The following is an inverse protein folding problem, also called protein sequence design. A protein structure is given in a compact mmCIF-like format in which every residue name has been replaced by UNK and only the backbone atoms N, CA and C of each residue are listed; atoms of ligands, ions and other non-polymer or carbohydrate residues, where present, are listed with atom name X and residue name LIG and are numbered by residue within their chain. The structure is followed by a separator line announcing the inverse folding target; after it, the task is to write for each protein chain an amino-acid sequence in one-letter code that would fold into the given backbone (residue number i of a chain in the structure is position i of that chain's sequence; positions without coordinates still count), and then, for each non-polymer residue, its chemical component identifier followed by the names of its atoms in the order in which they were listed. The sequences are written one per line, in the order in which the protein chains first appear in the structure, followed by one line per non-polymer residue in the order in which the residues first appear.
data_IF_389732249211
#
_entry.id   IF_389732249211
#
_cell.length_a   1.000
_cell.length_b   1.000
_cell.length_c   1.000
_cell.angle_alpha   90.00
_cell.angle_beta   90.00
_cell.angle_gamma   90.00
#
_symmetry.space_group_name_H-M   'P 1'
#
loop_
_entity.id
_entity.type
_entity.pdbx_description
1 polymer ?
#
# COMPACT_ATOMS: atom_id res chain seq x y z
N UNK A 1 -32.18 -18.69 2.37
CA UNK A 1 -31.84 -18.23 1.81
C UNK A 1 -31.66 -16.96 2.23
N UNK A 2 -30.41 -16.17 2.45
CA UNK A 2 -30.34 -15.12 2.68
C UNK A 2 -30.97 -13.53 2.01
N UNK A 3 -31.33 -12.94 3.62
CA UNK A 3 -32.47 -11.93 2.80
C UNK A 3 -31.70 -10.82 1.96
N UNK A 4 -32.15 -10.09 0.94
CA UNK A 4 -31.43 -8.96 -0.25
C UNK A 4 -30.80 -8.21 0.68
N UNK A 5 -31.14 -7.62 1.58
CA UNK A 5 -30.48 -6.55 3.17
C UNK A 5 -29.34 -7.51 3.19
N UNK A 6 -29.37 -8.92 3.76
CA UNK A 6 -28.18 -9.22 4.15
C UNK A 6 -27.28 -9.72 3.41
N UNK A 7 -27.58 -9.77 1.58
CA UNK A 7 -26.41 -10.03 0.75
C UNK A 7 -25.46 -9.13 0.88
N UNK A 8 -26.52 -7.50 0.19
CA UNK A 8 -26.03 -6.13 0.16
C UNK A 8 -24.83 -5.49 1.65
N UNK A 9 -24.76 -6.27 2.69
CA UNK A 9 -24.50 -6.30 4.01
C UNK A 9 -23.02 -6.43 3.75
N UNK A 10 -22.85 -7.91 3.60
CA UNK A 10 -22.06 -8.58 3.67
C UNK A 10 -20.91 -8.15 2.49
N UNK A 11 -21.61 -7.83 0.98
CA UNK A 11 -20.42 -7.44 0.39
C UNK A 11 -19.97 -5.98 0.30
N UNK A 12 -20.85 -5.16 1.15
CA UNK A 12 -20.42 -3.68 1.82
C UNK A 12 -19.37 -3.92 2.17
N UNK A 13 -19.35 -4.89 3.57
CA UNK A 13 -18.56 -5.28 4.64
C UNK A 13 -16.74 -5.99 3.88
N UNK A 14 -17.57 -6.46 3.64
CA UNK A 14 -16.01 -6.91 2.61
C UNK A 14 -15.01 -5.74 1.93
N UNK A 15 -15.85 -4.98 1.00
CA UNK A 15 -14.91 -4.10 0.30
C UNK A 15 -14.97 -3.08 1.01
N UNK A 16 -15.38 -2.46 2.54
CA UNK A 16 -14.86 -1.49 2.79
C UNK A 16 -13.73 -1.83 4.14
N UNK A 17 -13.74 -2.89 4.41
CA UNK A 17 -12.63 -3.67 4.53
C UNK A 17 -11.00 -3.83 4.31
N UNK A 18 -11.32 -3.93 2.67
CA UNK A 18 -10.28 -3.73 1.54
C UNK A 18 -9.94 -2.37 1.50
N UNK A 19 -10.77 -1.52 1.51
CA UNK A 19 -10.50 0.43 1.40
C UNK A 19 -9.95 0.86 2.58
N UNK A 20 -10.60 0.18 3.81
CA UNK A 20 -9.77 0.32 5.45
C UNK A 20 -8.40 -0.05 5.68
N UNK A 21 -8.18 -0.60 4.77
CA UNK A 21 -6.32 -1.20 4.69
C UNK A 21 -5.42 -0.85 3.90
N UNK A 22 -6.41 -0.08 2.74
CA UNK A 22 -5.90 0.98 1.82
C UNK A 22 -5.34 2.39 2.61
N UNK A 23 -6.56 2.32 3.16
CA UNK A 23 -6.87 4.50 3.75
C UNK A 23 -5.67 4.43 4.74
N UNK A 24 -5.52 3.20 5.74
CA UNK A 24 -4.44 3.41 6.57
C UNK A 24 -2.95 3.40 5.86
N UNK A 25 -3.20 2.77 5.02
CA UNK A 25 -1.36 3.15 4.25
C UNK A 25 -1.36 4.14 3.51
N UNK A 26 -2.58 4.83 3.54
CA UNK A 26 -2.65 6.03 2.38
C UNK A 26 -2.18 7.57 3.45
N UNK A 27 -2.77 7.17 5.03
CA UNK A 27 -2.33 7.92 5.77
C UNK A 27 -0.56 8.07 6.38
N UNK A 28 -0.40 6.69 6.62
CA UNK A 28 0.84 6.80 6.60
C UNK A 28 1.93 6.61 5.59
N UNK A 29 1.52 6.97 4.48
CA UNK A 29 2.27 8.02 3.45
C UNK A 29 2.11 9.31 3.41
N UNK A 30 1.01 9.87 3.55
CA UNK A 30 1.00 11.08 3.75
C UNK A 30 1.73 11.69 4.95
N UNK A 31 1.61 11.01 6.31
CA UNK A 31 2.25 11.74 7.42
C UNK A 31 4.05 11.12 7.28
N UNK A 32 4.68 10.40 6.30
CA UNK A 32 5.71 10.58 5.93
C UNK A 32 6.08 11.31 5.31
N UNK A 33 5.11 11.84 3.80
CA UNK A 33 5.65 13.02 3.21
C UNK A 33 5.27 14.08 3.74
N UNK A 34 4.57 14.45 4.76
CA UNK A 34 4.18 15.80 5.40
C UNK A 34 5.79 16.13 6.31
N UNK A 35 6.22 14.77 6.91
CA UNK A 35 7.34 15.17 7.86
C UNK A 35 8.19 16.46 7.13
N UNK A 36 8.93 16.04 5.72
CA UNK A 36 10.01 16.87 5.00
C UNK A 36 9.02 18.54 5.47
N UNK A 37 8.00 18.72 5.26
CA UNK A 37 7.53 19.81 4.61
C UNK A 37 7.36 20.73 6.17
N UNK A 38 7.19 20.01 7.26
CA UNK A 38 6.89 20.10 8.75
C UNK A 38 9.27 20.82 9.53
N UNK A 39 9.94 20.21 8.72
CA UNK A 39 10.72 20.20 8.84
C UNK A 39 11.51 21.67 8.73
N UNK A 40 11.20 21.67 6.95
CA UNK A 40 11.42 22.87 6.56
C UNK A 40 10.73 24.22 6.70
N UNK A 41 9.38 23.81 7.28
CA UNK A 41 8.96 25.16 7.71
C UNK A 41 9.41 25.28 9.25
N UNK A 42 10.27 24.88 9.72
CA UNK A 42 10.28 25.28 11.07
C UNK A 42 9.69 24.27 12.44
N UNK A 43 8.17 23.80 12.06
CA UNK A 43 7.50 23.44 12.73
C UNK A 43 7.46 22.00 13.84
N UNK A 44 8.77 20.97 12.89
CA UNK A 44 9.07 20.28 13.97
C UNK A 44 10.74 19.81 13.74
N UNK A 45 11.64 19.70 14.23
CA UNK A 45 12.63 19.59 14.96
C UNK A 45 13.19 18.15 14.01
N UNK A 46 14.29 18.11 13.79
CA UNK A 46 13.99 16.97 12.59
C UNK A 46 14.85 16.08 14.13
N UNK A 47 14.47 14.74 14.43
CA UNK A 47 14.97 13.79 14.72
C UNK A 47 14.77 12.82 14.45
N UNK A 48 15.12 11.47 13.58
CA UNK A 48 16.14 10.76 12.96
C UNK A 48 15.00 9.66 13.91
N UNK A 49 15.03 9.73 15.17
CA UNK A 49 13.89 8.31 15.19
C UNK A 49 12.20 8.50 14.55
N UNK A 50 11.99 9.70 15.19
CA UNK A 50 10.79 10.30 13.97
C UNK A 50 10.74 10.04 12.72
N UNK A 51 11.91 10.49 11.68
CA UNK A 51 11.17 9.67 10.60
C UNK A 51 11.57 8.27 10.43
N UNK A 52 12.30 7.57 11.04
CA UNK A 52 12.32 6.51 10.90
C UNK A 52 11.24 5.63 11.21
N UNK A 53 10.30 6.26 12.69
CA UNK A 53 9.43 5.63 13.00
C UNK A 53 7.92 6.27 11.92
N UNK A 54 7.78 6.78 11.30
CA UNK A 54 7.14 7.52 10.20
C UNK A 54 7.17 6.21 8.59
N UNK A 55 8.38 6.35 8.86
CA UNK A 55 8.83 5.18 7.51
C UNK A 55 8.41 3.71 7.31
N UNK A 56 8.91 3.19 9.07
CA UNK A 56 8.23 1.80 9.48
C UNK A 56 7.08 1.60 9.31
N UNK A 57 6.39 2.79 9.77
CA UNK A 57 4.77 2.45 9.94
C UNK A 57 4.35 2.46 8.48
N UNK A 58 4.94 3.22 7.53
CA UNK A 58 4.26 2.78 6.00
C UNK A 58 5.08 1.46 5.57
N UNK A 59 6.11 1.14 5.80
CA UNK A 59 5.94 0.17 5.07
C UNK A 59 5.04 -1.15 5.56
N UNK A 60 5.07 -0.70 7.23
CA UNK A 60 4.42 -2.11 7.97
C UNK A 60 2.46 -2.21 7.17
N UNK A 61 2.06 -0.50 7.47
CA UNK A 61 0.25 -0.43 6.80
C UNK A 61 0.52 -0.92 5.26
N UNK A 62 1.66 -0.92 4.19
CA UNK A 62 1.46 -1.42 2.95
C UNK A 62 1.92 -2.88 2.67
N UNK A 63 2.42 -3.39 4.00
CA UNK A 63 2.44 -4.98 3.54
C UNK A 63 1.01 -5.82 4.14
N UNK A 64 0.63 -4.78 5.32
CA UNK A 64 -0.51 -5.19 5.83
C UNK A 64 -1.54 -5.77 5.23
N UNK A 65 -1.84 -4.41 3.97
CA UNK A 65 -2.76 -4.49 3.04
C UNK A 65 -2.66 -5.38 2.15
N UNK A 66 -1.27 -6.02 1.83
CA UNK A 66 -1.70 -6.98 0.77
C UNK A 66 -1.82 -8.38 1.69
N UNK A 67 -1.17 -8.60 2.52
CA UNK A 67 -1.07 -9.46 3.27
C UNK A 67 -2.56 -9.62 4.00
N UNK A 68 -3.22 -8.76 4.36
CA UNK A 68 -4.97 -8.78 4.25
C UNK A 68 -5.60 -9.37 3.67
N UNK A 69 -5.63 -9.03 2.07
CA UNK A 69 -6.84 -9.12 0.76
C UNK A 69 -5.87 -10.76 0.67
N UNK A 70 -5.10 -11.10 0.52
CA UNK A 70 -4.41 -12.35 0.27
C UNK A 70 -4.87 -13.20 0.89
N UNK A 71 -5.11 -13.27 2.60
CA UNK A 71 -5.44 -13.68 3.65
C UNK A 71 -7.21 -13.89 3.27
N UNK A 72 -7.66 -12.81 3.28
CA UNK A 72 -9.58 -12.61 2.75
C UNK A 72 -9.86 -13.60 1.51
N UNK A 73 -9.37 -13.32 0.60
CA UNK A 73 -9.78 -14.72 -0.76
C UNK A 73 -9.55 -16.37 -0.12
N UNK A 74 -7.84 -16.16 0.29
CA UNK A 74 -7.86 -17.88 0.56
C UNK A 74 -8.71 -17.94 1.77
N UNK A 75 -9.23 -17.33 2.76
CA UNK A 75 -10.22 -17.86 3.57
C UNK A 75 -11.41 -18.19 3.14
N UNK A 76 -12.07 -17.40 2.03
CA UNK A 76 -13.35 -17.26 1.20
C UNK A 76 -13.62 -18.43 0.31
N UNK A 77 -12.33 -18.68 -0.04
CA UNK A 77 -12.52 -19.62 -1.71
C UNK A 77 -11.04 -20.71 -1.73
N UNK A 78 -10.03 -20.64 -0.84
CA UNK A 78 -9.40 -21.81 -0.59
C UNK A 78 -8.07 -21.23 -1.08
N UNK A 79 -7.02 -21.88 -1.15
CA UNK A 79 -5.56 -21.20 -1.42
C UNK A 79 -5.24 -22.18 -2.17
N UNK A 80 -5.93 -23.46 -3.30
CA UNK A 80 -6.36 -23.89 -4.24
C UNK A 80 -7.30 -23.36 -5.43
N UNK A 81 -8.07 -22.04 -5.01
CA UNK A 81 -8.78 -21.77 -6.06
C UNK A 81 -8.50 -20.60 -6.85
N UNK A 82 -8.59 -20.59 -7.70
CA UNK A 82 -8.50 -19.62 -8.87
C UNK A 82 -8.67 -18.02 -8.44
N UNK A 83 -9.47 -17.99 -7.55
CA UNK A 83 -9.31 -16.45 -6.96
C UNK A 83 -8.61 -16.18 -6.12
N UNK A 84 -8.10 -17.60 -5.39
CA UNK A 84 -6.27 -16.89 -4.86
C UNK A 84 -5.33 -16.98 -5.71
N UNK A 85 -4.90 -17.81 -6.64
CA UNK A 85 -4.01 -17.73 -7.99
C UNK A 85 -4.53 -15.88 -8.29
N UNK A 86 -5.53 -15.68 -8.79
CA UNK A 86 -5.32 -14.06 -9.06
C UNK A 86 -5.02 -13.32 -8.58
N UNK A 87 -5.06 -13.14 -7.15
CA UNK A 87 -4.95 -12.22 -6.42
C UNK A 87 -3.11 -12.06 -6.29
N UNK A 88 -2.98 -13.45 -6.34
CA UNK A 88 -1.64 -13.63 -5.57
C UNK A 88 -0.14 -13.44 -6.59
N UNK A 89 -1.42 -13.58 -8.03
CA UNK A 89 -0.52 -12.84 -9.72
C UNK A 89 -0.40 -11.46 -9.66
N UNK A 90 -1.39 -10.74 -9.05
CA UNK A 90 -1.13 -8.97 -9.11
C UNK A 90 -0.08 -8.93 -8.03
N UNK A 91 -0.09 -9.46 -6.70
CA UNK A 91 1.29 -9.43 -6.14
C UNK A 91 3.16 -10.03 -6.22
N UNK A 92 2.69 -10.95 -7.08
CA UNK A 92 3.62 -11.33 -7.84
C UNK A 92 3.97 -10.46 -8.81
N UNK A 93 3.37 -9.80 -9.51
CA UNK A 93 3.78 -9.02 -10.99
C UNK A 93 4.20 -8.07 -10.36
N UNK A 94 3.83 -7.30 -9.56
CA UNK A 94 4.29 -6.09 -8.61
C UNK A 94 5.62 -6.18 -8.03
N UNK A 95 6.05 -7.70 -7.59
CA UNK A 95 7.33 -7.62 -7.01
C UNK A 95 7.95 -7.72 -8.09
N UNK A 96 7.96 -8.86 -8.95
CA UNK A 96 8.72 -9.11 -10.61
C UNK A 96 8.94 -7.66 -11.17
N UNK A 97 8.47 -6.81 -11.34
CA UNK A 97 8.07 -5.68 -12.65
C UNK A 97 9.00 -4.32 -11.31
N UNK A 98 8.17 -4.29 -10.29
CA UNK A 98 8.38 -2.93 -9.50
C UNK A 98 9.66 -2.71 -8.83
N UNK A 99 10.95 -2.65 -8.64
CA UNK A 99 11.77 -2.46 -7.72
C UNK A 99 11.36 -1.77 -6.38
N UNK A 100 10.71 -0.33 -6.62
CA UNK A 100 10.22 0.07 -5.34
C UNK A 100 9.26 -0.68 -4.04
N UNK A 101 8.43 -1.57 -4.50
CA UNK A 101 7.83 -2.64 -4.32
C UNK A 101 8.26 -3.84 -3.75
N UNK A 102 8.81 -4.12 -3.97
CA UNK A 102 9.79 -5.93 -4.21
C UNK A 102 11.15 -5.10 -2.80
N UNK A 103 11.61 -4.19 -2.60
CA UNK A 103 12.42 -3.15 -1.92
C UNK A 103 11.59 -3.27 -0.45
N UNK A 104 11.06 -1.97 -0.95
CA UNK A 104 10.48 -1.56 0.43
C UNK A 104 9.23 -3.29 1.40
N UNK A 105 9.08 -4.21 0.78
CA UNK A 105 8.73 -5.41 1.38
C UNK A 105 10.31 -6.20 2.13
N UNK A 106 11.05 -6.01 1.28
CA UNK A 106 12.55 -6.36 2.36
C UNK A 106 12.85 -5.65 3.25
N UNK A 107 12.77 -4.24 2.56
CA UNK A 107 13.47 -2.73 3.97
C UNK A 107 12.27 -3.35 5.24
N UNK A 108 11.00 -3.74 4.71
CA UNK A 108 10.69 -3.87 6.09
C UNK A 108 10.92 -4.69 7.27
N UNK A 109 11.23 -6.07 6.45
CA UNK A 109 12.13 -7.23 7.22
C UNK A 109 13.03 -6.51 7.91
N UNK A 110 14.26 -5.91 6.69
CA UNK A 110 15.06 -5.42 7.55
C UNK A 110 15.02 -4.76 8.41
N UNK A 111 13.92 -3.28 8.78
CA UNK A 111 14.01 -2.56 10.13
C UNK A 111 13.59 -3.05 11.11
N UNK A 112 12.78 -4.10 11.18
CA UNK A 112 11.91 -5.28 11.91
C UNK A 112 13.54 -6.07 12.72
N UNK A 113 14.26 -6.34 12.56
CA UNK A 113 15.02 -7.40 12.53
C UNK A 113 16.93 -6.93 12.69
N UNK A 114 17.35 -5.81 12.37
CA UNK A 114 18.41 -5.58 11.78
C UNK A 114 18.48 -3.96 12.28
N UNK A 115 17.72 -3.07 11.23
CA UNK A 115 18.27 -1.64 11.95
C UNK A 115 17.29 -0.58 11.30
N UNK A 116 17.58 0.65 11.63
CA UNK A 116 16.65 1.42 10.81
C UNK A 116 16.52 1.68 9.75
N UNK A 117 15.50 1.79 8.52
CA UNK A 117 15.64 2.33 7.38
C UNK A 117 15.84 3.31 6.84
N UNK A 118 15.83 4.53 7.08
CA UNK A 118 16.82 5.69 6.70
C UNK A 118 18.02 5.72 7.52
N UNK A 119 18.86 5.65 6.86
CA UNK A 119 20.30 6.23 7.93
C UNK A 119 21.25 7.25 7.54
N UNK A 120 20.60 8.17 7.09
CA UNK A 120 21.33 9.39 6.32
C UNK A 120 20.07 10.60 6.19
N UNK A 121 20.20 11.81 7.04
CA UNK A 121 19.37 12.85 7.20
C UNK A 121 20.15 13.57 6.75
N UNK A 122 20.31 14.23 5.38
CA UNK A 122 21.15 15.49 4.93
C UNK A 122 20.30 16.76 5.07
N UNK A 123 20.54 17.61 5.87
CA UNK A 123 20.02 19.34 5.92
C UNK A 123 20.95 20.03 5.49
N UNK A 124 20.41 21.14 4.55
CA UNK A 124 21.23 22.23 3.89
C UNK A 124 20.50 23.30 4.02
N UNK A 125 20.60 25.01 4.84
CA UNK A 125 20.72 25.94 4.64
C UNK A 125 21.15 26.78 4.17
N UNK A 126 20.53 27.10 2.87
CA UNK A 126 21.38 28.09 1.68
C UNK A 126 21.61 29.01 2.00
N UNK A 127 20.63 29.35 3.05
CA UNK A 127 20.57 31.12 3.98
C UNK A 127 20.02 30.90 5.30
N UNK A 128 19.83 32.26 6.37
CA UNK A 128 19.68 32.09 7.51
C UNK A 128 18.22 31.46 7.92
N UNK A 129 17.68 31.33 7.13
CA UNK A 129 15.95 31.61 7.27
C UNK A 129 15.46 30.33 6.54
N UNK A 130 15.83 29.66 5.79
CA UNK A 130 15.78 28.24 4.79
C UNK A 130 16.73 27.26 5.78
N UNK A 131 15.54 25.92 5.73
CA UNK A 131 15.85 24.36 5.61
C UNK A 131 15.32 24.17 4.50
N UNK A 132 16.77 23.02 4.30
CA UNK A 132 16.37 22.11 2.96
C UNK A 132 16.67 20.63 3.57
N UNK A 133 15.79 19.86 3.90
CA UNK A 133 15.92 18.19 4.55
C UNK A 133 16.06 17.28 3.15
N UNK A 134 16.72 16.41 2.86
CA UNK A 134 16.86 14.84 2.53
C UNK A 134 17.52 14.16 3.47
N UNK A 135 16.01 12.85 2.58
CA UNK A 135 16.13 11.31 3.84
C UNK A 135 16.65 10.67 2.87
N UNK A 136 17.66 9.69 3.14
CA UNK A 136 18.10 8.70 2.24
C UNK A 136 18.40 7.29 3.00
N UNK A 137 18.56 6.24 1.87
CA UNK A 137 18.60 4.75 2.29
C UNK A 137 20.48 4.76 1.63
N UNK A 138 21.52 4.42 2.66
CA UNK A 138 22.82 4.18 2.33
C UNK A 138 22.75 2.29 1.78
N UNK A 139 23.31 2.51 0.37
CA UNK A 139 23.32 1.27 -0.01
C UNK A 139 24.61 0.31 0.89
N UNK A 140 25.37 1.56 0.71
CA UNK A 140 26.50 0.36 1.66
C UNK A 140 26.16 -0.17 2.90
N UNK A 141 25.60 0.76 3.66
CA UNK A 141 24.99 0.26 5.05
C UNK A 141 24.26 -0.87 5.11
N UNK A 142 23.14 -0.86 4.07
CA UNK A 142 22.59 -1.72 3.93
C UNK A 142 23.50 -3.22 3.09
N UNK A 143 23.96 -3.51 2.44
CA UNK A 143 24.84 -3.82 1.86
C UNK A 143 25.94 -4.88 2.88
N UNK A 144 26.81 -4.42 3.90
CA UNK A 144 27.48 -4.19 4.61
C UNK A 144 26.71 -5.50 6.09
N UNK A 145 25.00 -5.04 6.30
CA UNK A 145 24.53 -5.65 7.09
C UNK A 145 24.45 -6.84 6.85
N UNK A 146 24.40 -7.83 7.67
CA UNK A 146 23.48 -9.20 7.97
C UNK A 146 22.54 -9.89 7.46
N UNK A 147 22.00 -8.59 7.07
CA UNK A 147 20.14 -9.38 6.74
C UNK A 147 20.69 -9.85 4.79
N UNK A 148 19.75 -11.02 4.67
CA UNK A 148 19.86 -11.82 3.81
C UNK A 148 18.98 -10.88 2.37
N UNK A 149 19.44 -10.20 1.21
CA UNK A 149 18.63 -9.50 0.46
C UNK A 149 18.27 -10.55 -0.80
N UNK A 150 18.30 -11.64 -0.45
CA UNK A 150 18.26 -12.78 -1.37
C UNK A 150 18.34 -12.26 -3.08
N UNK A 151 17.08 -12.55 -3.84
CA UNK A 151 17.16 -11.94 -5.06
C UNK A 151 17.95 -10.49 -5.30
N UNK A 152 17.53 -9.91 -4.22
CA UNK A 152 17.80 -8.17 -4.51
C UNK A 152 19.17 -7.47 -4.27
N UNK A 153 20.28 -8.89 -3.75
CA UNK A 153 21.42 -8.59 -3.49
C UNK A 153 21.98 -7.95 -4.56
N UNK A 154 21.90 -8.67 -5.72
CA UNK A 154 22.87 -8.59 -7.09
C UNK A 154 21.98 -6.82 -7.51
N UNK A 155 20.55 -6.33 -7.44
CA UNK A 155 20.10 -5.14 -8.49
C UNK A 155 20.77 -4.04 -6.96
N UNK A 156 20.99 -4.14 -5.55
CA UNK A 156 21.30 -3.55 -5.21
C UNK A 156 22.88 -3.25 -4.62
N UNK A 157 23.41 -4.37 -5.24
CA UNK A 157 25.17 -3.88 -5.72
C UNK A 157 25.26 -3.08 -6.91
N UNK A 158 24.40 -3.23 -8.23
CA UNK A 158 24.10 -2.67 -9.35
C UNK A 158 23.78 -1.19 -9.44
N UNK A 159 22.38 -1.09 -8.95
CA UNK A 159 22.23 0.43 -8.05
C UNK A 159 23.44 1.09 -7.36
N UNK A 160 24.05 0.39 -6.32
CA UNK A 160 25.45 1.01 -5.21
C UNK A 160 26.38 1.17 -6.42
N UNK A 161 26.88 0.53 -7.72
CA UNK A 161 27.68 1.43 -8.42
C UNK A 161 27.14 2.86 -9.06
N UNK A 162 26.36 2.90 -9.07
CA UNK A 162 25.82 3.74 -9.70
C UNK A 162 25.36 5.39 -8.75
N UNK A 163 24.61 5.17 -8.02
CA UNK A 163 24.66 5.45 -6.48
C UNK A 163 24.50 5.59 -5.25
N UNK A 164 25.26 5.64 -4.39
CA UNK A 164 25.72 5.00 -3.23
C UNK A 164 24.33 5.12 -1.78
N UNK A 165 22.75 5.98 -2.46
CA UNK A 165 22.03 6.25 -1.63
C UNK A 165 20.77 5.96 -2.43
N UNK A 166 19.38 5.49 -2.32
CA UNK A 166 18.41 5.77 -2.39
C UNK A 166 17.55 7.14 -1.73
N UNK A 167 16.63 8.22 -2.47
CA UNK A 167 15.93 8.69 -1.80
C UNK A 167 14.84 8.70 -1.45
N UNK A 168 14.55 8.43 -0.26
CA UNK A 168 13.54 7.83 0.66
C UNK A 168 11.73 8.68 -0.02
N UNK A 169 11.82 10.10 -0.32
CA UNK A 169 10.76 10.50 -0.65
C UNK A 169 10.47 9.78 -2.03
N UNK A 170 11.33 9.73 -2.85
CA UNK A 170 10.87 9.16 -4.19
C UNK A 170 10.75 7.60 -4.26
N UNK A 171 11.51 6.88 -3.57
CA UNK A 171 11.11 5.13 -3.12
C UNK A 171 9.71 5.28 -2.75
N UNK A 172 9.26 5.75 -1.69
CA UNK A 172 7.94 5.98 -1.38
C UNK A 172 6.75 6.36 -2.53
N UNK A 173 7.14 7.26 -3.10
CA UNK A 173 5.82 7.57 -3.82
C UNK A 173 5.72 6.60 -5.20
N UNK A 174 7.07 5.75 -5.47
CA UNK A 174 6.91 4.97 -6.40
C UNK A 174 6.44 3.39 -5.70
N UNK A 175 6.53 3.19 -4.38
CA UNK A 175 5.94 2.04 -3.73
C UNK A 175 4.20 2.54 -3.42
N UNK A 176 3.86 3.68 -3.14
CA UNK A 176 2.53 3.94 -3.51
C UNK A 176 1.86 3.99 -4.77
N UNK A 177 2.35 4.11 -5.50
CA UNK A 177 2.12 3.89 -6.97
C UNK A 177 1.78 2.47 -7.00
N UNK A 178 2.50 1.74 -7.04
CA UNK A 178 2.53 0.12 -6.92
C UNK A 178 1.09 -0.44 -6.04
N UNK A 179 1.47 0.16 -4.93
CA UNK A 179 -0.28 -0.22 -3.91
C UNK A 179 -1.27 -0.02 -4.30
N UNK A 180 -1.58 1.11 -5.47
CA UNK A 180 -2.48 1.87 -5.81
C UNK A 180 -3.41 1.64 -7.05
N UNK A 181 -2.10 0.34 -7.54
CA UNK A 181 -2.43 -0.88 -8.96
C UNK A 181 -2.95 -1.78 -8.16
N UNK A 182 -2.23 -2.18 -7.14
CA UNK A 182 -2.89 -3.27 -6.57
C UNK A 182 -4.31 -3.17 -5.60
N UNK A 183 -4.69 -1.75 -5.62
CA UNK A 183 -5.80 -1.73 -5.30
C UNK A 183 -6.90 -1.55 -6.13
N UNK A 184 -6.26 -0.43 -6.87
CA UNK A 184 -7.15 -0.82 -8.42
C UNK A 184 -8.06 -2.57 -8.93
N UNK A 185 -6.56 -3.41 -9.08
CA UNK A 185 -6.86 -4.87 -9.00
C UNK A 185 -7.34 -5.72 -8.18
N UNK A 186 -7.67 -5.55 -6.91
CA UNK A 186 -8.28 -5.72 -6.02
C UNK A 186 -9.77 -5.52 -5.85
N UNK A 187 -10.04 -4.03 -5.92
CA UNK A 187 -11.32 -3.73 -6.35
C UNK A 187 -11.92 -4.35 -7.44
N UNK A 188 -11.10 -4.56 -8.68
CA UNK A 188 -11.78 -5.16 -9.93
C UNK A 188 -12.14 -6.85 -9.95
N UNK A 189 -11.34 -7.43 -9.11
CA UNK A 189 -11.40 -8.50 -8.83
C UNK A 189 -12.65 -9.09 -7.53
N UNK A 190 -12.95 -8.00 -6.74
CA UNK A 190 -14.13 -7.70 -5.71
C UNK A 190 -15.33 -8.13 -6.71
N UNK A 191 -15.75 -6.87 -7.19
CA UNK A 191 -16.45 -6.95 -8.41
C UNK A 191 -16.75 -7.97 -9.07
N UNK A 192 -15.56 -8.58 -10.12
CA UNK A 192 -15.97 -9.44 -10.60
C UNK A 192 -16.59 -10.97 -9.82
N UNK A 193 -16.27 -11.17 -8.31
CA UNK A 193 -16.26 -12.34 -7.99
C UNK A 193 -17.90 -12.07 -7.39
N UNK A 194 -18.26 -10.96 -7.21
CA UNK A 194 -19.72 -10.38 -6.72
C UNK A 194 -20.62 -10.07 -7.68
N UNK A 195 -20.31 -9.99 -8.60
CA UNK A 195 -21.03 -9.80 -9.98
C UNK A 195 -22.24 -10.64 -9.92
N UNK A 196 -22.41 -11.89 -10.12
CA UNK A 196 -23.98 -12.27 -10.18
C UNK A 196 -24.70 -11.97 -8.72
N UNK A 197 -24.33 -11.99 -7.99
CA UNK A 197 -24.93 -11.65 -6.50
C UNK A 197 -25.59 -10.45 -6.71
N UNK A 198 -24.87 -9.54 -6.87
CA UNK A 198 -24.99 -7.88 -7.15
C UNK A 198 -26.23 -8.05 -8.62
N UNK A 199 -26.03 -8.74 -9.63
CA UNK A 199 -27.21 -8.43 -10.68
C UNK A 199 -28.52 -9.53 -10.05
N UNK A 200 -28.59 -10.17 -9.07
CA UNK A 200 -29.41 -10.92 -8.76
C UNK A 200 -30.33 -10.19 -7.85
N UNK A 201 -29.35 -9.24 -6.51
CA UNK A 201 -29.69 -8.12 -6.00
C UNK A 201 -30.83 -7.15 -6.71
N UNK A 202 -30.03 -6.65 -7.96
CA UNK A 202 -30.30 -5.53 -8.86
C UNK A 202 -31.79 -5.90 -9.11
N UNK A 203 -32.37 -7.44 -9.75
CA UNK A 203 -33.05 -7.74 -10.32
C UNK A 203 -34.42 -8.09 -9.51
N UNK A 204 -34.14 -8.24 -8.28
CA UNK A 204 -35.08 -8.27 -7.10
C UNK A 204 -35.69 -7.31 -6.71
N UNK A 205 -34.80 -6.12 -6.12
CA UNK A 205 -34.85 -4.54 -6.28
C UNK A 205 -35.86 -4.26 -7.20
N UNK A 206 -35.86 -4.25 -8.23
CA UNK A 206 -36.79 -4.12 -9.30
C UNK A 206 -37.94 -4.49 -9.14
N UNK A 207 -38.03 -6.12 -9.14
CA UNK A 207 -39.55 -6.65 -9.31
C UNK A 207 -40.15 -6.10 -7.62
N UNK A 208 -39.47 -5.49 -6.55
CA UNK A 208 -40.17 -5.29 -5.57
C UNK A 208 -40.69 -3.70 -6.29
N UNK A 209 -40.48 -3.19 -7.17
CA UNK A 209 -41.12 -1.74 -7.32
C UNK A 209 -40.60 -0.70 -6.57
N UNK A 210 -39.13 -0.58 -5.75
CA UNK A 210 -38.70 0.07 -4.89
C UNK A 210 -38.52 1.61 -5.51
N UNK A 211 -39.17 2.58 -5.59
CA UNK A 211 -38.40 3.83 -5.78
C UNK A 211 -37.20 4.52 -5.49
N UNK A 212 -36.82 3.68 -4.63
CA UNK A 212 -35.21 4.12 -4.32
C UNK A 212 -33.71 3.18 -4.21
N UNK A 213 -34.10 1.88 -5.51
CA UNK A 213 -33.52 1.15 -6.13
C UNK A 213 -32.38 2.31 -6.82
N UNK A 214 -32.61 3.06 -7.35
CA UNK A 214 -31.37 4.01 -7.78
C UNK A 214 -30.39 4.47 -6.57
N UNK A 215 -31.17 4.65 -5.49
CA UNK A 215 -29.75 5.23 -4.36
C UNK A 215 -29.33 4.12 -3.78
N UNK A 216 -29.38 2.97 -3.57
CA UNK A 216 -28.64 1.72 -3.41
C UNK A 216 -27.62 1.60 -4.42
N UNK A 217 -27.69 1.17 -6.09
CA UNK A 217 -26.83 1.41 -6.78
C UNK A 217 -26.48 2.42 -6.74
N UNK A 218 -26.58 3.40 -6.46
CA UNK A 218 -25.29 4.71 -7.12
C UNK A 218 -24.75 4.80 -5.69
N UNK A 219 -24.57 3.94 -4.94
CA UNK A 219 -24.15 4.15 -3.53
C UNK A 219 -22.87 3.15 -3.76
N UNK A 220 -23.48 1.89 -4.31
CA UNK A 220 -22.21 0.86 -4.93
C UNK A 220 -21.52 1.64 -5.64
N UNK A 221 -21.79 1.66 -7.04
CA UNK A 221 -21.42 2.76 -8.19
C UNK A 221 -20.40 4.09 -8.31
N UNK A 222 -20.68 4.77 -6.95
CA UNK A 222 -20.04 5.98 -6.65
C UNK A 222 -18.37 5.10 -5.98
N UNK A 223 -18.18 4.18 -5.36
CA UNK A 223 -17.55 3.71 -4.81
C UNK A 223 -16.26 3.42 -6.13
N UNK A 224 -17.07 2.87 -7.40
CA UNK A 224 -16.18 2.77 -8.32
C UNK A 224 -15.15 3.65 -9.34
N UNK A 225 -15.69 5.18 -9.29
CA UNK A 225 -15.31 6.00 -10.34
C UNK A 225 -14.53 7.23 -9.90
N UNK A 226 -13.96 7.14 -8.74
CA UNK A 226 -13.08 8.32 -8.58
C UNK A 226 -12.00 8.18 -7.80
N UNK A 227 -11.02 7.76 -8.68
CA UNK A 227 -9.72 7.59 -8.34
C UNK A 227 -8.75 7.37 -9.84
#
# INVERSE_FOLDING_TARGET
IMSVSNQIFEIQKDFQKIKNMFELFITDVSDFLSIKNKIESKELKIEEADVNRFMIHLLSSGKLFVDFNENQIKQKYSEDSEEFDCIHRFASYQYDTNFAYRFCHSLRNYSQHIDLPINEIKTVSPDDETILVDFYIDLDYLLNSNFKWKKLKMELIELNRKTSKIDAITLVKEYFNSLTELYGNYNELFLKLNHNTLVDIKSKLESLKLKHTRYYISKISKYDLKY
#
